data_IF_121331857291
#
_entry.id   IF_121331857291
#
_cell.length_a   1.000
_cell.length_b   1.000
_cell.length_c   1.000
_cell.angle_alpha   90.00
_cell.angle_beta   90.00
_cell.angle_gamma   90.00
#
_symmetry.space_group_name_H-M   'P 1'
#
loop_
_entity.id
_entity.type
_entity.pdbx_description
1 polymer ?
#
# COMPACT_ATOMS: atom_id res chain seq x y z
N UNK A 1 -21.52 -5.23 -32.92
CA UNK A 1 -20.85 -6.04 -32.26
C UNK A 1 -19.51 -4.57 -31.75
N UNK A 2 -19.31 -4.24 -30.16
CA UNK A 2 -19.13 -3.49 -29.79
C UNK A 2 -17.74 -3.55 -29.91
N UNK A 3 -16.82 -2.50 -30.11
CA UNK A 3 -15.40 -2.68 -29.62
C UNK A 3 -15.11 -2.02 -27.99
N UNK A 4 -13.93 -2.73 -27.17
CA UNK A 4 -14.22 -2.29 -26.08
C UNK A 4 -13.25 -1.01 -26.21
N UNK A 5 -12.84 -0.72 -27.15
CA UNK A 5 -12.35 0.68 -27.33
C UNK A 5 -13.24 2.10 -27.67
N UNK A 6 -14.00 1.41 -27.69
CA UNK A 6 -15.17 2.66 -28.26
C UNK A 6 -15.93 2.88 -27.03
N UNK A 7 -15.60 2.08 -25.86
CA UNK A 7 -16.60 2.42 -24.78
C UNK A 7 -16.04 3.50 -23.82
N UNK A 8 -14.81 3.94 -23.95
CA UNK A 8 -13.93 5.26 -23.18
C UNK A 8 -13.56 4.69 -21.74
N UNK A 9 -13.90 3.85 -21.47
CA UNK A 9 -13.52 3.04 -20.30
C UNK A 9 -11.93 3.28 -19.90
N UNK A 10 -11.74 3.76 -19.15
CA UNK A 10 -10.12 4.27 -18.55
C UNK A 10 -10.33 3.71 -17.63
N UNK A 11 -8.97 2.87 -17.59
CA UNK A 11 -8.69 2.42 -16.21
C UNK A 11 -8.58 2.72 -14.60
N UNK A 12 -9.58 2.58 -13.56
CA UNK A 12 -9.50 3.26 -12.56
C UNK A 12 -7.91 3.63 -12.45
N UNK A 13 -7.29 4.71 -11.59
CA UNK A 13 -6.11 5.26 -11.25
C UNK A 13 -5.48 4.53 -10.25
N UNK A 14 -6.46 3.81 -9.53
CA UNK A 14 -6.52 3.24 -8.18
C UNK A 14 -6.16 1.86 -8.50
N UNK A 15 -5.63 1.55 -9.60
CA UNK A 15 -4.83 -0.18 -9.68
C UNK A 15 -3.21 0.31 -9.12
N UNK A 16 -2.88 -0.21 -8.10
CA UNK A 16 -1.42 -0.31 -7.45
C UNK A 16 -0.72 -1.73 -8.63
N UNK A 17 0.05 -0.69 -8.58
CA UNK A 17 1.02 -1.42 -9.75
C UNK A 17 2.44 -1.59 -9.38
N UNK A 18 2.96 -2.77 -10.46
CA UNK A 18 3.80 -3.64 -9.50
C UNK A 18 3.68 -4.57 -8.67
N UNK A 19 4.30 -5.63 -8.59
CA UNK A 19 4.91 -6.85 -8.26
C UNK A 19 4.91 -6.60 -6.78
N UNK A 20 3.91 -7.62 -5.98
CA UNK A 20 3.88 -7.81 -4.41
C UNK A 20 5.59 -8.00 -3.85
N UNK A 21 5.59 -7.13 -3.30
CA UNK A 21 6.75 -7.27 -1.92
C UNK A 21 6.66 -8.00 -0.52
N UNK A 22 7.52 -8.65 -0.15
CA UNK A 22 6.85 -9.11 1.56
C UNK A 22 7.63 -7.50 2.15
N UNK A 23 6.89 -8.25 3.40
CA UNK A 23 6.92 -6.66 4.33
C UNK A 23 8.95 -6.54 4.49
N UNK A 24 9.31 -7.92 4.91
CA UNK A 24 10.31 -7.91 5.60
C UNK A 24 11.62 -7.71 4.63
N UNK A 25 11.21 -7.87 3.36
CA UNK A 25 12.38 -6.80 1.94
C UNK A 25 12.73 -5.30 2.33
N UNK A 26 11.72 -5.19 3.03
CA UNK A 26 11.19 -3.31 2.81
C UNK A 26 11.50 -2.72 4.31
N UNK A 27 11.84 -3.61 5.28
CA UNK A 27 12.36 -3.46 6.30
C UNK A 27 13.26 -2.68 6.84
N UNK A 28 13.49 -1.14 7.01
CA UNK A 28 14.46 -0.58 7.60
C UNK A 28 15.11 0.27 6.56
N UNK A 29 14.28 -0.16 5.46
CA UNK A 29 14.80 0.33 4.01
C UNK A 29 13.81 1.83 3.79
N UNK A 30 14.56 3.22 3.38
CA UNK A 30 13.29 4.30 3.03
C UNK A 30 12.50 3.50 1.52
N UNK A 31 11.23 3.94 1.85
CA UNK A 31 10.15 3.94 0.82
C UNK A 31 9.49 4.90 0.87
N UNK A 32 9.10 5.13 -0.54
CA UNK A 32 8.15 6.09 -0.85
C UNK A 32 7.08 6.03 -0.91
N UNK A 33 5.84 6.07 -0.01
CA UNK A 33 4.54 5.64 -0.08
C UNK A 33 3.93 6.66 -0.96
N UNK A 34 3.64 5.84 -2.28
CA UNK A 34 2.68 6.62 -2.69
C UNK A 34 1.14 7.10 -2.71
N UNK A 35 0.89 5.51 -1.99
CA UNK A 35 -0.74 5.69 -1.76
C UNK A 35 -1.23 4.21 -0.80
N UNK A 36 -2.47 4.25 -0.19
CA UNK A 36 -2.68 3.15 0.53
C UNK A 36 -4.07 2.68 -0.09
N UNK A 37 -4.61 1.72 0.67
CA UNK A 37 -6.14 1.37 0.71
C UNK A 37 -6.40 0.42 1.83
N UNK A 38 -7.21 -0.03 2.71
CA UNK A 38 -7.71 -0.52 3.62
C UNK A 38 -8.83 -1.37 3.52
N UNK A 39 -9.16 -2.53 3.30
CA UNK A 39 -9.42 -3.03 2.65
C UNK A 39 -10.17 -4.71 3.29
N UNK A 40 -10.99 -5.06 3.97
CA UNK A 40 -11.41 -6.65 4.42
C UNK A 40 -11.00 -7.34 4.21
N UNK A 41 -10.61 -8.30 4.72
CA UNK A 41 -9.97 -9.73 4.34
C UNK A 41 -10.49 -10.93 4.10
N UNK A 42 -10.73 -11.59 3.52
CA UNK A 42 -11.46 -12.61 2.44
C UNK A 42 -10.57 -13.42 3.38
N UNK A 43 -9.77 -13.95 4.57
CA UNK A 43 -9.45 -15.15 4.87
C UNK A 43 -9.89 -14.51 6.01
N UNK A 44 -9.93 -14.04 6.86
CA UNK A 44 -10.63 -13.83 8.11
C UNK A 44 -11.69 -12.83 8.51
N UNK A 45 -12.96 -13.69 8.39
CA UNK A 45 -14.22 -12.58 8.37
C UNK A 45 -13.31 -11.50 9.99
N UNK A 46 -13.99 -10.36 9.61
CA UNK A 46 -14.16 -9.43 10.37
C UNK A 46 -12.63 -8.71 10.71
N UNK A 47 -11.99 -8.88 10.14
CA UNK A 47 -9.92 -8.37 9.69
C UNK A 47 -10.26 -7.90 8.65
N UNK A 48 -9.22 -6.44 8.71
CA UNK A 48 -8.91 -5.94 7.78
C UNK A 48 -7.28 -5.82 7.89
N UNK A 49 -7.40 -5.43 6.28
CA UNK A 49 -5.99 -5.69 5.82
C UNK A 49 -5.09 -3.84 5.31
N UNK A 50 -4.47 -3.74 4.87
CA UNK A 50 -3.47 -3.20 4.29
C UNK A 50 -2.57 -3.06 2.90
N UNK A 51 -3.28 -2.13 1.83
CA UNK A 51 -2.60 -2.35 0.88
C UNK A 51 -1.55 -0.90 0.26
N UNK A 52 -0.77 -0.96 0.84
CA UNK A 52 0.54 0.33 -0.18
C UNK A 52 1.08 0.18 -0.88
N UNK A 53 0.79 0.76 -1.69
CA UNK A 53 1.68 1.03 -2.91
C UNK A 53 3.03 1.88 -2.57
N UNK A 54 4.23 1.60 -2.58
CA UNK A 54 5.70 1.77 -2.40
C UNK A 54 6.66 1.68 -3.67
N UNK A 55 7.40 2.67 -3.89
CA UNK A 55 8.45 3.10 -4.40
C UNK A 55 10.06 2.53 -4.04
N UNK A 56 10.48 1.92 -3.95
CA UNK A 56 11.94 1.34 -3.29
C UNK A 56 12.60 0.76 -4.76
N UNK A 57 13.77 1.41 -4.05
CA UNK A 57 15.19 1.19 -5.42
C UNK A 57 14.38 1.65 -6.82
N UNK A 58 13.69 2.68 -6.81
CA UNK A 58 13.10 3.37 -8.03
C UNK A 58 11.84 1.97 -8.74
N UNK A 59 12.05 1.39 -8.11
CA UNK A 59 10.80 0.02 -8.87
C UNK A 59 9.51 0.59 -8.13
N UNK A 60 8.47 0.64 -8.49
CA UNK A 60 7.01 0.30 -7.74
C UNK A 60 6.46 -1.03 -7.42
N UNK A 61 6.44 -1.34 -6.33
CA UNK A 61 5.89 -2.01 -5.79
C UNK A 61 4.68 -2.27 -4.52
N UNK A 62 3.58 -3.63 -3.95
CA UNK A 62 2.69 -3.49 -3.91
C UNK A 62 3.36 -4.34 -2.40
N UNK A 63 2.66 -3.54 -0.66
CA UNK A 63 3.01 -4.28 0.18
C UNK A 63 1.48 -4.48 1.25
N UNK A 64 1.10 -6.01 1.96
CA UNK A 64 0.40 -6.38 1.70
C UNK A 64 0.25 -6.31 3.48
N UNK A 65 0.04 -5.72 4.51
CA UNK A 65 0.10 -5.78 5.73
C UNK A 65 -1.55 -5.62 6.59
N UNK A 66 -1.55 -6.67 7.16
CA UNK A 66 -2.39 -7.48 8.86
C UNK A 66 -2.08 -5.98 9.52
N UNK A 67 -1.10 -4.95 9.68
CA UNK A 67 -0.85 -4.36 11.22
C UNK A 67 -1.62 -3.35 11.36
N UNK A 68 -2.22 -3.86 12.81
CA UNK A 68 -3.43 -2.39 13.18
C UNK A 68 -2.85 -0.93 13.23
N UNK A 69 -1.86 -1.42 13.63
CA UNK A 69 -1.16 0.04 14.20
C UNK A 69 -0.39 0.56 12.49
N UNK A 70 -0.10 0.09 11.76
CA UNK A 70 0.23 0.56 10.33
C UNK A 70 -0.97 1.15 9.42
N UNK A 71 -2.30 0.79 9.93
CA UNK A 71 -3.38 1.09 9.44
C UNK A 71 -4.37 2.17 9.95
N UNK A 72 -3.80 2.37 11.61
CA UNK A 72 -4.04 3.54 12.10
C UNK A 72 -3.11 4.76 11.30
N UNK A 73 -1.85 4.36 11.86
CA UNK A 73 -0.80 5.33 11.44
C UNK A 73 -1.25 6.21 10.16
N UNK A 74 -1.20 5.20 8.97
CA UNK A 74 -1.50 5.30 8.01
C UNK A 74 -2.87 6.27 7.18
N UNK A 75 -3.80 6.09 8.07
CA UNK A 75 -5.14 6.58 7.98
C UNK A 75 -5.06 8.14 8.62
N UNK A 76 -4.60 8.61 9.46
CA UNK A 76 -4.48 10.00 10.28
C UNK A 76 -3.72 10.42 8.85
N UNK A 77 -2.94 10.40 7.96
CA UNK A 77 -1.85 10.98 7.11
C UNK A 77 -3.02 11.65 5.99
N UNK A 78 -3.11 12.81 6.26
CA UNK A 78 -3.94 13.37 4.74
C UNK A 78 -3.75 12.76 3.39
N UNK A 79 -4.69 13.13 2.48
CA UNK A 79 -4.33 12.44 1.33
C UNK A 79 -3.86 13.69 0.30
N UNK A 80 -3.15 14.83 0.60
CA UNK A 80 -2.86 16.11 0.28
C UNK A 80 -0.82 15.73 0.08
N UNK A 81 -0.98 14.82 1.37
CA UNK A 81 0.77 14.48 1.76
C UNK A 81 1.20 13.14 1.20
N UNK A 82 0.43 12.52 -0.28
CA UNK A 82 1.04 11.62 -0.85
C UNK A 82 1.75 12.60 -2.14
N UNK A 83 2.52 12.02 -2.57
CA UNK A 83 3.64 10.85 -1.96
C UNK A 83 4.77 11.45 -1.00
N UNK A 84 4.55 10.35 0.39
CA UNK A 84 5.68 10.56 1.41
C UNK A 84 6.72 9.60 1.36
N UNK A 85 7.77 10.17 1.71
CA UNK A 85 9.25 9.36 2.02
C UNK A 85 9.05 8.68 3.68
N UNK A 86 8.86 7.47 3.82
CA UNK A 86 9.39 7.11 5.01
C UNK A 86 10.02 6.07 5.64
N UNK A 87 10.41 4.86 6.66
CA UNK A 87 11.28 3.51 6.89
C UNK A 87 10.21 3.18 7.56
N UNK A 88 10.03 1.82 7.05
CA UNK A 88 9.17 1.22 8.12
C UNK A 88 10.19 0.26 9.00
N UNK A 89 9.73 0.58 9.97
CA UNK A 89 10.56 -0.34 11.47
C UNK A 89 9.74 -0.94 11.74
N UNK A 90 10.30 -2.66 12.15
CA UNK A 90 9.48 -3.58 13.20
C UNK A 90 10.39 -3.42 14.42
N UNK A 91 9.60 -2.99 15.65
CA UNK A 91 10.19 -2.85 16.76
C UNK A 91 9.02 -3.87 17.50
N UNK A 92 10.44 -4.91 18.31
CA UNK A 92 9.96 -6.23 18.82
C UNK A 92 8.40 -7.02 17.69
N UNK A 93 7.03 -6.58 18.15
CA UNK A 93 6.15 -7.10 17.81
C UNK A 93 5.24 -6.13 16.75
N UNK A 94 5.90 -4.65 16.79
CA UNK A 94 5.20 -3.82 15.94
C UNK A 94 5.93 -3.17 14.85
N UNK A 95 5.16 -2.72 13.44
CA UNK A 95 5.59 -2.20 12.64
C UNK A 95 5.05 -0.47 12.72
N UNK A 96 6.00 0.11 12.26
CA UNK A 96 5.64 1.63 12.86
C UNK A 96 6.37 2.78 11.63
N UNK A 97 6.11 3.91 10.75
CA UNK A 97 6.43 4.16 9.80
C UNK A 97 7.06 5.55 10.84
N UNK A 98 8.83 5.41 10.73
CA UNK A 98 9.56 6.38 10.97
C UNK A 98 10.01 7.79 9.65
#
# INVERSE_FOLDING_TARGET
>A
MFNFKDLGIKPKESAFIGKKIDMEDILNLEVIVIGFEIKDSTKKANTKYLTLQIEVDGNKRVVFTGSKNLMDLISQIPKDKFPFKTIIKKNDKRLEFT
#
